data_IF_381247868505
#
_entry.id   IF_381247868505
#
_cell.length_a   1.000
_cell.length_b   1.000
_cell.length_c   1.000
_cell.angle_alpha   90.00
_cell.angle_beta   90.00
_cell.angle_gamma   90.00
#
_symmetry.space_group_name_H-M   'P 1'
#
loop_
_entity.id
_entity.type
_entity.pdbx_description
1 polymer ?
#
# COMPACT_ATOMS: atom_id res chain seq x y z
N UNK A 1 -7.82 -18.16 10.70
CA UNK A 1 -8.07 -19.78 9.73
C UNK A 1 -6.75 -20.02 8.94
N UNK A 2 -6.13 -18.88 7.99
CA UNK A 2 -4.82 -19.18 7.19
C UNK A 2 -3.81 -20.21 8.08
N UNK A 3 -3.36 -19.37 9.22
CA UNK A 3 -2.30 -20.43 10.35
C UNK A 3 -3.14 -21.86 10.33
N UNK A 4 -4.03 -22.14 11.12
CA UNK A 4 -4.43 -23.44 10.86
C UNK A 4 -4.30 -24.19 9.69
N UNK A 5 -4.97 -23.44 8.73
CA UNK A 5 -5.13 -24.63 7.10
C UNK A 5 -3.51 -24.90 6.60
N UNK A 6 -2.80 -23.99 6.88
CA UNK A 6 -1.38 -24.05 6.82
C UNK A 6 -0.76 -25.14 7.68
N UNK A 7 -0.84 -24.91 8.72
CA UNK A 7 -0.20 -26.15 9.70
C UNK A 7 -0.91 -27.59 9.94
N UNK A 8 -2.25 -27.55 9.46
CA UNK A 8 -2.44 -28.53 8.80
C UNK A 8 -2.38 -29.70 7.93
N UNK A 9 -1.79 -28.77 6.48
CA UNK A 9 -0.83 -29.03 5.76
C UNK A 9 0.43 -29.84 5.67
N UNK A 10 0.94 -28.65 6.61
CA UNK A 10 2.67 -29.10 6.59
C UNK A 10 2.47 -30.38 7.80
N UNK A 11 1.86 -30.56 8.85
CA UNK A 11 1.85 -31.33 9.28
C UNK A 11 1.48 -33.01 8.94
N UNK A 12 -0.05 -32.74 7.73
CA UNK A 12 -0.42 -33.75 6.96
C UNK A 12 0.63 -34.33 6.04
N UNK A 13 1.06 -33.85 5.02
CA UNK A 13 2.25 -33.81 4.01
C UNK A 13 3.74 -33.98 4.53
N UNK A 14 3.94 -33.99 6.04
CA UNK A 14 5.26 -33.71 6.34
C UNK A 14 6.48 -32.40 6.20
N UNK A 15 5.74 -31.30 5.27
CA UNK A 15 6.36 -30.64 4.63
C UNK A 15 7.06 -29.24 5.39
N UNK A 16 8.03 -28.91 5.41
CA UNK A 16 7.95 -27.56 5.82
C UNK A 16 7.36 -26.27 6.24
N UNK A 17 7.41 -25.88 6.99
CA UNK A 17 6.19 -24.20 6.88
C UNK A 17 7.01 -23.11 7.34
N UNK A 18 6.62 -21.80 6.55
CA UNK A 18 7.64 -20.55 6.92
C UNK A 18 6.40 -19.50 6.66
N UNK A 19 6.53 -19.11 8.53
CA UNK A 19 5.99 -17.81 8.59
C UNK A 19 6.67 -16.28 8.17
N UNK A 20 5.66 -15.72 7.54
CA UNK A 20 5.94 -14.60 6.64
C UNK A 20 5.09 -13.56 6.74
N UNK A 21 5.83 -12.51 6.73
CA UNK A 21 5.24 -11.13 6.96
C UNK A 21 4.14 -10.75 6.02
N UNK A 22 2.83 -10.77 5.82
CA UNK A 22 2.02 -9.89 5.09
C UNK A 22 2.85 -8.34 4.25
N UNK A 23 2.86 -8.00 4.51
CA UNK A 23 3.23 -6.46 3.93
C UNK A 23 4.32 -6.96 3.15
N UNK A 24 5.65 -7.63 3.34
CA UNK A 24 7.16 -8.08 2.69
C UNK A 24 6.29 -8.42 2.09
N UNK A 25 5.53 -9.50 1.84
CA UNK A 25 5.21 -9.95 0.85
C UNK A 25 4.48 -9.37 -0.17
N UNK A 26 4.14 -8.30 -0.01
CA UNK A 26 3.55 -7.09 -1.51
C UNK A 26 4.63 -6.43 -1.93
N UNK A 27 5.76 -6.59 -1.35
CA UNK A 27 6.53 -5.92 -1.57
C UNK A 27 7.55 -6.79 -2.42
N UNK A 28 8.25 -8.11 -1.95
CA UNK A 28 9.18 -9.26 -2.88
C UNK A 28 8.24 -9.51 -3.85
N UNK A 29 6.89 -10.06 -4.01
CA UNK A 29 6.27 -10.35 -5.09
C UNK A 29 6.75 -9.25 -6.14
N UNK A 30 6.38 -7.69 -5.55
CA UNK A 30 6.44 -6.45 -6.61
C UNK A 30 8.12 -6.28 -7.30
N UNK A 31 8.76 -6.86 -6.47
CA UNK A 31 10.43 -6.60 -6.90
C UNK A 31 10.31 -7.57 -7.93
N UNK A 32 9.82 -9.07 -7.93
CA UNK A 32 10.00 -10.26 -8.69
C UNK A 32 9.22 -9.92 -10.32
N UNK A 33 8.02 -9.22 -10.29
CA UNK A 33 7.51 -8.42 -10.92
C UNK A 33 7.31 -7.89 -11.80
N UNK A 34 7.84 -6.95 -11.29
CA UNK A 34 8.74 -5.22 -11.96
C UNK A 34 9.91 -5.25 -12.15
N UNK A 35 11.01 -5.93 -11.78
CA UNK A 35 11.92 -6.01 -11.65
C UNK A 35 13.03 -5.01 -10.81
N UNK A 36 12.23 -4.25 -10.56
CA UNK A 36 12.66 -3.25 -8.54
C UNK A 36 13.73 -4.10 -8.37
N UNK A 37 15.00 -3.36 -7.89
CA UNK A 37 16.51 -3.59 -7.52
C UNK A 37 16.14 -3.23 -5.93
N UNK A 38 15.80 -1.86 -5.93
CA UNK A 38 16.51 -1.22 -4.77
C UNK A 38 15.31 0.15 -5.01
N UNK A 39 14.22 -0.29 -4.37
CA UNK A 39 12.90 0.65 -4.31
C UNK A 39 13.15 1.86 -3.00
N UNK A 40 12.76 2.40 -2.99
CA UNK A 40 11.44 3.46 -2.16
C UNK A 40 10.31 2.61 -2.83
N UNK A 41 9.42 2.41 -1.43
CA UNK A 41 8.28 1.65 -1.84
C UNK A 41 6.93 2.33 -1.17
N UNK A 42 5.91 2.85 -1.66
CA UNK A 42 4.40 3.11 -1.29
C UNK A 42 3.65 2.03 -1.20
N UNK A 43 3.56 1.18 0.11
CA UNK A 43 2.54 0.17 0.75
C UNK A 43 0.80 1.37 0.25
N UNK A 44 0.20 0.75 -0.66
CA UNK A 44 -1.22 1.31 -0.23
C UNK A 44 -2.27 0.70 -0.58
N UNK A 45 -2.94 -0.11 0.65
CA UNK A 45 -3.87 -0.85 0.49
C UNK A 45 -4.83 -0.49 1.48
N UNK A 46 -5.91 -0.99 1.72
CA UNK A 46 -7.07 -1.13 2.77
C UNK A 46 -6.60 -1.03 4.26
N UNK A 47 -5.47 -1.78 4.15
CA UNK A 47 -4.94 -2.12 5.99
C UNK A 47 -3.47 -1.18 6.04
N UNK A 48 -2.98 -0.60 4.77
CA UNK A 48 -1.51 0.13 4.80
C UNK A 48 -1.30 0.71 4.28
N UNK A 49 -1.17 2.04 4.43
CA UNK A 49 -0.69 3.54 3.70
C UNK A 49 1.02 4.05 4.79
N UNK A 50 2.27 3.45 3.48
CA UNK A 50 3.48 3.60 3.97
C UNK A 50 4.01 4.01 3.37
N UNK A 51 5.26 4.42 3.47
CA UNK A 51 7.04 4.55 2.59
C UNK A 51 7.68 4.10 3.11
N UNK A 52 8.35 3.02 2.54
CA UNK A 52 9.16 1.72 2.99
C UNK A 52 10.89 1.94 1.91
N UNK A 53 11.87 1.85 2.58
CA UNK A 53 12.87 1.91 2.05
C UNK A 53 13.84 0.71 2.85
N UNK A 54 14.59 -0.20 1.80
CA UNK A 54 15.45 -1.22 2.71
C UNK A 54 16.93 -0.49 2.94
N UNK A 55 16.74 -0.72 4.41
CA UNK A 55 18.54 0.21 4.73
C UNK A 55 18.64 -1.40 5.84
N UNK A 56 20.01 -1.58 6.61
CA UNK A 56 20.61 -1.92 6.65
C UNK A 56 19.83 -4.13 7.65
N UNK A 57 19.36 -4.58 6.32
CA UNK A 57 18.42 -5.73 6.44
C UNK A 57 17.38 -5.55 6.70
N UNK A 58 16.28 -4.49 7.03
CA UNK A 58 15.42 -4.75 7.45
C UNK A 58 14.28 -3.31 6.70
N UNK A 59 13.18 -3.60 5.66
CA UNK A 59 11.93 -2.59 5.72
C UNK A 59 12.27 -1.33 6.60
N UNK A 60 12.49 -0.14 6.56
CA UNK A 60 12.46 0.90 7.59
C UNK A 60 11.30 2.29 6.58
N UNK A 61 10.26 2.30 7.78
CA UNK A 61 9.00 3.49 7.23
C UNK A 61 9.81 4.53 7.39
N UNK A 62 9.65 5.45 6.16
CA UNK A 62 9.89 6.72 5.72
C UNK A 62 8.84 7.55 6.27
N UNK A 63 7.40 7.25 6.21
CA UNK A 63 6.68 7.94 6.42
C UNK A 63 5.21 7.11 6.14
N UNK A 64 4.02 7.47 7.62
CA UNK A 64 2.82 6.65 7.42
C UNK A 64 1.98 7.56 7.06
N UNK A 65 0.44 6.54 7.82
CA UNK A 65 -0.14 7.66 8.07
C UNK A 65 -0.79 7.42 9.74
N UNK A 66 -1.12 8.49 9.96
CA UNK A 66 -1.16 8.96 11.60
C UNK A 66 -2.54 8.55 11.87
N UNK A 67 -3.32 8.11 10.79
CA UNK A 67 -4.97 7.73 11.52
C UNK A 67 -5.62 6.57 10.59
N UNK A 68 -6.37 6.99 9.20
CA UNK A 68 -6.85 5.79 8.41
C UNK A 68 -5.66 5.76 7.50
N UNK A 69 -5.63 4.43 6.76
CA UNK A 69 -5.67 4.25 5.20
C UNK A 69 -5.86 5.23 4.39
N UNK A 70 -5.00 5.08 3.05
CA UNK A 70 -5.89 5.81 1.91
C UNK A 70 -6.92 4.63 1.05
N UNK A 71 -7.08 3.65 1.01
CA UNK A 71 -7.77 2.80 1.03
C UNK A 71 -9.08 2.74 1.65
N UNK A 72 -8.98 2.91 3.41
CA UNK A 72 -10.34 2.85 3.89
C UNK A 72 -10.46 4.56 3.91
N UNK A 73 -10.13 5.38 3.55
CA UNK A 73 -10.88 6.76 3.35
C UNK A 73 -11.48 6.71 1.96
N UNK A 74 -11.08 6.13 0.82
CA UNK A 74 -12.03 5.58 -0.50
C UNK A 74 -13.21 4.80 0.05
N UNK A 75 -12.87 3.94 0.10
CA UNK A 75 -13.70 2.92 0.98
C UNK A 75 -15.15 3.17 1.85
N UNK A 76 -14.38 4.41 2.62
CA UNK A 76 -15.41 4.96 3.81
C UNK A 76 -16.37 6.04 3.23
N UNK A 77 -15.59 6.65 2.35
CA UNK A 77 -16.28 7.57 1.54
C UNK A 77 -17.49 7.24 0.27
N UNK A 78 -17.14 6.42 -0.51
CA UNK A 78 -18.00 5.28 -1.53
C UNK A 78 -19.26 5.01 -0.78
N UNK A 79 -18.68 4.18 0.57
CA UNK A 79 -20.15 3.80 1.24
C UNK A 79 -20.68 4.59 1.57
N UNK A 80 -20.62 5.81 2.04
CA UNK A 80 -21.22 7.06 2.42
C UNK A 80 -22.09 7.51 1.30
N UNK A 81 -21.67 7.12 0.25
CA UNK A 81 -22.12 7.58 -1.11
C UNK A 81 -23.43 6.12 -1.40
N UNK A 82 -23.46 5.01 -0.74
CA UNK A 82 -23.74 3.95 -1.14
C UNK A 82 -23.79 3.23 -2.15
N UNK A 83 -21.94 3.06 -2.52
CA UNK A 83 -21.60 2.13 -3.40
C UNK A 83 -21.28 0.67 -2.28
N UNK A 84 -20.91 -0.66 -2.38
CA UNK A 84 -20.55 -1.91 -1.99
C UNK A 84 -19.02 -1.82 -1.97
N UNK A 85 -18.56 -2.03 -1.08
CA UNK A 85 -17.34 -2.21 -0.81
C UNK A 85 -16.75 -3.46 -1.87
N UNK A 86 -15.70 -3.57 -2.64
CA UNK A 86 -14.14 -2.48 -2.58
C UNK A 86 -14.81 -0.90 -3.51
N UNK A 87 -14.99 0.21 -3.11
CA UNK A 87 -15.33 1.09 -3.41
C UNK A 87 -14.34 2.22 -4.44
N UNK A 88 -13.57 1.46 -4.56
CA UNK A 88 -12.26 2.98 -4.62
C UNK A 88 -12.38 2.78 -6.77
N UNK A 89 -12.72 1.91 -7.36
CA UNK A 89 -13.31 1.83 -9.13
C UNK A 89 -14.27 2.98 -8.65
N UNK A 90 -15.21 2.83 -7.83
CA UNK A 90 -16.60 3.73 -8.36
C UNK A 90 -16.04 5.18 -7.54
N UNK A 91 -15.78 5.57 -7.00
CA UNK A 91 -14.96 6.51 -6.79
C UNK A 91 -13.97 7.04 -7.65
N UNK A 92 -13.44 6.30 -8.58
CA UNK A 92 -12.66 6.43 -9.40
C UNK A 92 -13.96 6.92 -10.64
N UNK A 93 -14.79 6.29 -11.25
CA UNK A 93 -15.22 6.95 -12.19
C UNK A 93 -16.21 8.14 -12.34
N UNK A 94 -16.71 8.09 -10.56
CA UNK A 94 -17.33 8.86 -10.33
C UNK A 94 -16.35 10.72 -10.32
N UNK A 95 -15.27 10.41 -9.90
CA UNK A 95 -14.39 11.45 -9.88
C UNK A 95 -13.79 11.82 -11.31
N UNK A 96 -13.67 11.20 -12.24
CA UNK A 96 -14.07 11.39 -13.63
C UNK A 96 -15.15 12.23 -14.07
N UNK A 97 -16.17 12.39 -13.19
CA UNK A 97 -17.14 12.96 -14.07
C UNK A 97 -17.03 14.72 -13.96
N UNK A 98 -16.08 15.17 -13.45
CA UNK A 98 -16.36 16.24 -12.49
C UNK A 98 -14.75 17.19 -12.69
N UNK A 99 -14.63 17.75 -13.35
CA UNK A 99 -13.14 18.93 -12.98
C UNK A 99 -13.09 19.98 -12.23
N UNK A 100 -14.05 20.20 -11.32
CA UNK A 100 -14.39 21.28 -10.38
C UNK A 100 -13.38 21.15 -8.99
N UNK A 101 -12.66 21.67 -8.46
CA UNK A 101 -12.28 21.72 -7.32
C UNK A 101 -12.93 22.48 -6.10
N UNK A 102 -13.30 21.88 -5.19
CA UNK A 102 -13.74 22.42 -3.72
C UNK A 102 -12.49 21.79 -2.66
N UNK A 103 -12.01 22.85 -1.93
CA UNK A 103 -11.42 23.08 -1.15
C UNK A 103 -11.50 22.10 0.14
N UNK A 104 -10.69 21.29 0.37
CA UNK A 104 -10.37 20.65 1.23
C UNK A 104 -9.60 20.22 2.27
N UNK A 105 -9.61 19.98 3.26
CA UNK A 105 -8.18 20.17 4.56
C UNK A 105 -7.02 18.68 4.19
N UNK A 106 -6.16 19.90 4.22
CA UNK A 106 -4.79 18.88 3.60
C UNK A 106 -3.92 19.19 4.77
N UNK A 107 -3.50 17.72 4.92
CA UNK A 107 -3.14 17.53 6.16
C UNK A 107 -1.80 16.59 6.24
N UNK A 108 -0.26 17.29 5.78
CA UNK A 108 0.84 16.17 5.86
C UNK A 108 1.51 17.25 6.90
N UNK A 109 2.64 16.02 7.53
CA UNK A 109 3.49 16.36 8.69
C UNK A 109 4.68 15.60 8.40
N UNK A 110 5.53 16.34 7.94
CA UNK A 110 6.58 15.78 7.36
C UNK A 110 6.20 14.66 6.31
N UNK A 111 6.72 13.44 6.27
CA UNK A 111 6.75 12.61 5.51
C UNK A 111 5.25 11.22 5.91
N UNK A 112 4.25 12.04 6.54
CA UNK A 112 3.11 11.41 7.90
C UNK A 112 1.95 12.22 6.69
N UNK A 113 0.87 11.43 6.85
CA UNK A 113 -0.08 12.05 5.98
C UNK A 113 -1.55 11.68 6.91
N UNK A 114 -2.54 12.41 7.02
CA UNK A 114 -3.54 12.30 7.89
C UNK A 114 -5.14 12.03 7.09
N UNK A 115 -5.71 11.57 7.11
CA UNK A 115 -6.85 11.53 5.82
C UNK A 115 -8.28 11.11 6.81
N UNK A 116 -8.49 11.17 8.11
CA UNK A 116 -10.19 11.40 8.48
C UNK A 116 -10.35 13.04 8.57
N UNK A 117 -9.42 13.76 8.67
CA UNK A 117 -10.08 15.21 8.69
C UNK A 117 -10.82 15.52 7.18
N UNK A 118 -9.69 14.86 6.31
CA UNK A 118 -10.41 14.60 4.96
C UNK A 118 -11.71 14.05 4.19
N UNK A 119 -11.84 13.01 4.82
CA UNK A 119 -12.85 12.53 4.65
C UNK A 119 -14.05 13.13 5.46
N UNK A 120 -13.80 13.35 6.51
CA UNK A 120 -14.87 13.90 7.15
C UNK A 120 -15.20 15.73 6.35
N UNK A 121 -14.53 16.52 5.56
CA UNK A 121 -14.56 17.52 4.90
C UNK A 121 -15.51 17.01 3.62
N UNK A 122 -14.80 15.98 2.90
CA UNK A 122 -15.34 15.63 2.02
C UNK A 122 -16.48 14.80 1.64
N UNK A 123 -17.20 13.92 2.73
CA UNK A 123 -18.28 13.99 3.14
C UNK A 123 -19.54 15.18 3.46
N UNK A 124 -19.33 15.94 3.80
CA UNK A 124 -19.85 16.94 3.45
C UNK A 124 -20.12 17.92 2.38
N UNK A 125 -18.81 17.86 1.27
CA UNK A 125 -19.08 18.59 0.26
C UNK A 125 -19.81 17.58 -0.85
N UNK A 126 -20.05 16.80 -0.15
CA UNK A 126 -20.68 15.69 -1.14
C UNK A 126 -22.46 15.77 -1.25
N UNK A 127 -22.98 16.42 -0.19
CA UNK A 127 -24.25 16.67 0.14
C UNK A 127 -24.35 18.08 -1.28
N UNK A 128 -23.53 18.55 -1.70
CA UNK A 128 -23.59 19.54 -2.60
C UNK A 128 -23.06 19.22 -4.28
N UNK A 129 -22.62 18.27 -4.32
CA UNK A 129 -21.83 17.67 -5.62
C UNK A 129 -21.03 16.15 -5.54
N UNK A 130 -21.64 14.91 -5.74
CA UNK A 130 -20.78 13.53 -5.47
C UNK A 130 -19.32 13.46 -6.31
N UNK A 131 -19.48 14.19 -7.48
CA UNK A 131 -19.00 13.74 -8.70
C UNK A 131 -18.00 14.69 -8.57
N UNK A 132 -18.18 16.28 -8.15
CA UNK A 132 -16.94 17.11 -7.77
C UNK A 132 -16.51 16.84 -6.30
N UNK A 133 -17.35 16.59 -5.06
CA UNK A 133 -16.28 15.84 -3.72
C UNK A 133 -15.38 14.74 -4.50
N UNK A 134 -16.00 13.64 -5.18
CA UNK A 134 -15.02 12.30 -5.48
C UNK A 134 -14.05 12.91 -6.02
N UNK A 135 -13.84 13.88 -6.85
CA UNK A 135 -13.00 14.54 -7.89
C UNK A 135 -11.81 15.36 -6.63
N UNK A 136 -12.34 16.36 -5.95
CA UNK A 136 -11.66 17.06 -4.98
C UNK A 136 -10.68 15.94 -4.34
N UNK A 137 -11.36 14.81 -3.70
CA UNK A 137 -11.45 13.65 -2.68
C UNK A 137 -10.06 13.57 -3.36
N UNK A 138 -9.86 13.28 -4.54
CA UNK A 138 -8.39 12.04 -5.07
C UNK A 138 -7.83 13.42 -5.11
N UNK A 139 -8.06 14.42 -5.78
CA UNK A 139 -6.69 15.79 -5.50
C UNK A 139 -6.14 15.38 -4.79
N UNK A 140 -6.79 16.11 -3.93
CA UNK A 140 -6.33 16.32 -2.33
C UNK A 140 -5.86 15.12 -1.79
N UNK A 141 -6.00 13.83 -1.20
CA UNK A 141 -5.55 12.95 -0.72
C UNK A 141 -4.15 11.83 -1.63
N UNK A 142 -4.36 12.22 -3.01
CA UNK A 142 -2.76 11.54 -3.44
C UNK A 142 -2.39 12.87 -4.00
N UNK A 143 -2.38 13.95 -3.97
CA UNK A 143 -1.36 14.77 -3.97
C UNK A 143 -0.47 14.61 -2.46
N UNK A 144 -1.50 14.79 -1.27
CA UNK A 144 -0.54 14.37 -0.15
C UNK A 144 0.26 13.38 0.01
N UNK A 145 -0.27 11.92 -0.61
CA UNK A 145 0.82 11.26 -0.85
C UNK A 145 2.13 11.76 -1.93
N UNK A 146 2.02 11.89 -2.74
CA UNK A 146 2.88 12.12 -3.86
C UNK A 146 3.47 13.31 -3.27
N UNK A 147 3.18 14.62 -2.64
CA UNK A 147 4.52 15.47 -1.57
C UNK A 147 5.23 14.11 -1.09
N UNK A 148 4.69 13.76 -0.08
CA UNK A 148 5.65 12.45 0.67
C UNK A 148 6.37 11.66 0.24
N UNK A 149 5.83 11.27 -0.93
CA UNK A 149 6.42 10.15 -1.67
C UNK A 149 7.89 11.32 -2.54
N UNK A 150 7.53 12.47 -2.55
CA UNK A 150 8.80 13.19 -3.44
C UNK A 150 9.46 13.73 -2.27
N UNK A 151 9.05 13.80 -1.15
CA UNK A 151 10.07 14.22 0.42
C UNK A 151 11.40 12.71 0.55
N UNK A 152 10.49 11.70 0.70
CA UNK A 152 11.01 10.38 0.87
C UNK A 152 11.95 10.31 -0.23
N UNK A 153 11.50 10.15 -1.58
CA UNK A 153 12.60 9.87 -2.33
C UNK A 153 13.65 10.89 -2.32
N UNK A 154 13.72 12.16 -2.24
CA UNK A 154 14.91 13.33 -2.01
C UNK A 154 15.38 13.08 -0.76
N UNK A 155 14.95 12.19 0.60
CA UNK A 155 15.94 12.04 1.74
C UNK A 155 17.03 10.56 1.27
N UNK A 156 16.00 9.73 0.92
CA UNK A 156 16.82 8.29 0.60
C UNK A 156 17.35 8.20 -0.08
N UNK A 157 17.35 9.03 -1.51
CA UNK A 157 18.21 9.07 -2.68
C UNK A 157 17.94 8.29 -2.98
N UNK A 158 17.01 7.28 -3.40
CA UNK A 158 16.24 6.20 -4.16
C UNK A 158 16.06 6.19 -5.59
N UNK A 159 16.72 5.53 -6.55
CA UNK A 159 16.08 6.45 -8.16
C UNK A 159 15.18 5.29 -8.56
N UNK A 160 14.11 4.87 -7.76
CA UNK A 160 13.31 3.46 -8.08
C UNK A 160 12.12 4.00 -6.98
N UNK A 161 10.84 4.19 -7.71
CA UNK A 161 9.58 3.96 -6.91
C UNK A 161 9.08 3.04 -7.21
N UNK A 162 8.69 1.56 -6.13
CA UNK A 162 7.59 0.54 -6.49
C UNK A 162 6.21 0.98 -5.85
N UNK A 163 5.50 1.10 -6.75
CA UNK A 163 4.11 0.95 -5.81
C UNK A 163 3.16 -0.42 -5.93
N UNK A 164 3.14 -0.39 -4.67
CA UNK A 164 2.44 -1.68 -4.22
C UNK A 164 1.01 -1.76 -3.28
N UNK A 165 0.00 -2.59 -3.24
CA UNK A 165 -1.67 -2.89 -2.78
C UNK A 165 -2.55 -2.10 -3.60
N UNK A 166 -3.58 -2.57 -2.98
CA UNK A 166 -4.66 -2.85 -4.20
C UNK A 166 -5.07 -1.00 -4.55
N UNK A 167 -4.64 0.01 -4.22
CA UNK A 167 -4.87 1.29 -4.95
C UNK A 167 -4.17 1.74 -5.40
N UNK A 168 -3.06 1.41 -5.72
CA UNK A 168 -1.75 1.19 -7.05
C UNK A 168 -2.72 1.51 -8.10
N UNK A 169 -3.72 0.67 -8.35
CA UNK A 169 -4.39 0.33 -9.46
C UNK A 169 -5.35 1.97 -9.89
N UNK A 170 -4.98 3.00 -9.12
CA UNK A 170 -5.87 4.05 -9.03
C UNK A 170 -5.16 4.70 -10.47
N UNK A 171 -5.57 5.48 -11.55
CA UNK A 171 -4.94 6.15 -12.86
C UNK A 171 -4.44 7.06 -12.22
N UNK A 172 -5.40 8.09 -11.69
CA UNK A 172 -4.74 9.22 -11.37
C UNK A 172 -3.93 9.38 -10.41
N UNK A 173 -4.08 8.35 -8.88
CA UNK A 173 -2.52 8.47 -8.30
C UNK A 173 -1.55 7.77 -9.12
N UNK A 174 -1.87 6.98 -10.18
CA UNK A 174 -0.22 6.66 -10.83
C UNK A 174 0.53 7.65 -11.76
N UNK A 175 -0.52 8.82 -12.29
CA UNK A 175 -0.21 9.59 -13.22
C UNK A 175 0.25 10.95 -12.21
N UNK A 176 0.09 11.01 -11.15
CA UNK A 176 0.50 11.90 -9.74
C UNK A 176 1.98 11.63 -9.52
N UNK A 177 1.89 10.52 -9.28
CA UNK A 177 3.36 9.73 -8.73
C UNK A 177 4.00 9.43 -10.00
N UNK A 178 4.07 9.40 -11.27
CA UNK A 178 4.64 9.67 -12.33
C UNK A 178 5.43 11.03 -12.61
N UNK A 179 4.60 12.17 -12.27
CA UNK A 179 5.00 13.61 -12.79
C UNK A 179 5.94 13.72 -11.09
N UNK A 180 5.89 13.01 -9.99
CA UNK A 180 6.61 13.11 -9.12
C UNK A 180 7.83 12.52 -9.10
N UNK A 181 7.84 11.43 -9.63
CA UNK A 181 9.22 10.43 -9.93
C UNK A 181 9.90 11.62 -10.86
N UNK A 182 9.17 11.83 -12.31
CA UNK A 182 9.50 12.69 -13.09
C UNK A 182 10.59 13.66 -12.96
N UNK A 183 10.35 14.78 -11.50
CA UNK A 183 11.11 15.47 -11.36
C UNK A 183 11.88 14.81 -10.44
N UNK A 184 12.23 13.93 -10.01
CA UNK A 184 13.21 13.38 -8.93
C UNK A 184 14.19 12.43 -9.81
N UNK A 185 13.91 12.42 -11.10
CA UNK A 185 14.53 11.65 -12.21
C UNK A 185 14.74 10.19 -11.75
N UNK A 186 13.35 9.47 -11.04
CA UNK A 186 13.33 8.48 -10.68
C UNK A 186 12.25 7.67 -11.58
N UNK A 187 12.66 6.06 -11.67
CA UNK A 187 11.53 5.37 -12.11
C UNK A 187 10.47 4.85 -11.42
N UNK A 188 9.76 4.65 -11.84
CA UNK A 188 8.13 4.33 -11.06
C UNK A 188 8.00 2.70 -12.02
N UNK A 189 7.44 1.90 -11.05
CA UNK A 189 7.24 0.59 -11.31
C UNK A 189 5.69 0.25 -10.74
N UNK A 190 5.15 -0.16 -11.25
CA UNK A 190 3.50 -0.43 -10.61
C UNK A 190 3.14 -2.02 -10.95
N UNK A 191 3.02 -2.75 -9.77
CA UNK A 191 2.51 -3.99 -9.80
C UNK A 191 1.48 -4.21 -10.35
N UNK A 192 1.46 -5.17 -11.50
CA UNK A 192 -0.07 -5.70 -12.36
C UNK A 192 -0.88 -5.57 -11.46
N UNK A 193 -1.94 -5.12 -11.90
CA UNK A 193 -3.62 -4.74 -11.04
C UNK A 193 -3.78 -6.55 -10.28
N UNK A 194 -3.96 -7.88 -10.77
CA UNK A 194 -4.14 -9.23 -11.05
C UNK A 194 -3.24 -9.32 -9.48
N UNK A 195 -2.05 -8.70 -9.20
CA UNK A 195 -1.09 -9.07 -7.85
C UNK A 195 -1.52 -7.94 -7.51
N UNK A 196 -1.78 -6.50 -7.32
CA UNK A 196 -1.69 -5.56 -6.06
C UNK A 196 -2.77 -5.46 -5.33
N UNK A 197 -3.99 -6.48 -5.09
CA UNK A 197 -4.50 -6.87 -3.77
C UNK A 197 -3.85 -7.87 -3.08
N UNK A 198 -4.73 -8.46 -2.35
CA UNK A 198 -4.05 -9.27 -1.56
C UNK A 198 -3.78 -10.87 -2.34
N UNK A 199 -2.99 -11.37 -2.24
CA UNK A 199 -2.89 -12.93 -3.09
C UNK A 199 -2.33 -13.83 -2.38
N UNK A 200 -2.32 -15.01 -2.49
CA UNK A 200 -1.43 -15.69 -2.11
C UNK A 200 -0.44 -16.33 -2.88
N UNK A 201 -0.10 -15.47 -3.67
CA UNK A 201 1.50 -15.83 -4.22
C UNK A 201 2.65 -14.73 -3.75
N UNK A 202 1.91 -13.83 -3.14
CA UNK A 202 2.53 -13.16 -2.02
C UNK A 202 3.29 -13.47 -0.73
N UNK A 203 2.18 -14.12 -0.34
CA UNK A 203 2.66 -14.85 0.59
C UNK A 203 3.81 -16.48 0.17
N UNK A 204 3.73 -16.92 -1.03
CA UNK A 204 4.55 -17.97 -1.24
C UNK A 204 5.39 -17.61 -1.84
N UNK A 205 5.43 -16.29 -2.16
CA UNK A 205 7.39 -15.99 -2.88
C UNK A 205 7.64 -15.61 -1.92
N UNK A 206 7.41 -15.04 -1.04
CA UNK A 206 7.87 -14.68 0.45
C UNK A 206 8.44 -16.15 1.15
N UNK A 207 7.68 -16.78 0.71
CA UNK A 207 7.85 -18.18 1.73
C UNK A 207 9.37 -18.73 1.03
N UNK A 208 9.15 -19.25 -0.45
CA UNK A 208 10.15 -19.55 -1.15
C UNK A 208 11.67 -18.44 -0.58
N UNK A 209 11.67 -17.34 -0.57
CA UNK A 209 12.54 -16.76 -0.35
C UNK A 209 13.59 -16.91 1.06
N UNK A 210 12.64 -16.89 2.20
CA UNK A 210 12.67 -17.67 3.60
C UNK A 210 13.29 -18.94 3.03
N UNK A 211 12.43 -19.71 3.00
CA UNK A 211 13.26 -21.23 2.49
C UNK A 211 14.47 -21.34 1.63
N UNK A 212 14.93 -20.33 1.11
CA UNK A 212 16.29 -20.84 0.36
C UNK A 212 17.62 -19.97 0.90
N UNK A 213 17.03 -19.48 2.24
CA UNK A 213 18.33 -19.08 3.43
C UNK A 213 18.81 -19.70 4.78
N UNK A 214 17.10 -20.51 5.18
CA UNK A 214 17.12 -20.98 6.30
C UNK A 214 15.96 -22.09 6.40
N UNK A 215 16.12 -23.15 7.50
CA UNK A 215 15.09 -24.37 7.49
C UNK A 215 13.88 -23.86 7.80
N UNK A 216 12.60 -24.77 7.71
CA UNK A 216 11.23 -24.28 7.80
C UNK A 216 10.86 -24.29 9.44
N UNK A 217 10.45 -23.59 9.71
CA UNK A 217 10.13 -23.43 11.41
C UNK A 217 9.65 -24.54 12.05
N UNK A 218 9.08 -24.45 13.49
CA UNK A 218 8.72 -25.25 14.42
C UNK A 218 7.53 -25.29 14.21
N UNK A 219 6.45 -26.08 14.27
CA UNK A 219 4.80 -25.52 14.56
C UNK A 219 4.43 -24.99 15.47
N UNK A 220 5.55 -25.08 16.72
CA UNK A 220 4.65 -24.16 17.77
C UNK A 220 5.15 -23.22 17.77
N UNK A 221 6.42 -22.40 16.71
CA UNK A 221 6.59 -21.19 16.30
C UNK A 221 5.71 -20.20 15.32
N UNK A 222 5.15 -20.95 14.47
CA UNK A 222 3.78 -20.33 14.00
C UNK A 222 2.74 -19.67 14.13
N UNK A 223 2.57 -19.17 14.98
CA UNK A 223 1.72 -18.30 15.75
C UNK A 223 0.96 -16.79 15.12
N UNK A 224 0.05 -16.50 15.32
CA UNK A 224 -0.48 -15.43 14.01
C UNK A 224 0.02 -14.48 14.90
N UNK A 225 0.56 -13.77 14.61
CA UNK A 225 1.37 -12.46 15.05
C UNK A 225 0.12 -11.22 14.50
N UNK A 226 -0.83 -10.70 15.17
CA UNK A 226 -1.44 -9.78 14.91
C UNK A 226 -0.21 -8.22 14.61
N UNK A 227 -0.73 -7.45 14.02
CA UNK A 227 0.04 -6.12 13.73
C UNK A 227 1.62 -6.52 13.74
N UNK A 228 2.06 -7.34 13.02
CA UNK A 228 3.56 -7.78 12.76
C UNK A 228 3.86 -6.46 12.48
N UNK A 229 4.69 -5.62 12.44
CA UNK A 229 5.30 -4.45 12.12
C UNK A 229 6.40 -5.10 11.09
N UNK A 230 6.59 -4.37 9.68
CA UNK A 230 7.61 -5.26 9.07
C UNK A 230 9.10 -4.63 9.54
N UNK A 231 9.24 -3.44 10.07
CA UNK A 231 10.18 -2.92 10.55
C UNK A 231 11.13 -3.62 11.67
N UNK A 232 10.23 -4.24 11.94
CA UNK A 232 10.66 -5.28 12.87
C UNK A 232 11.52 -6.87 12.27
N UNK A 233 11.28 -6.85 11.18
CA UNK A 233 11.19 -7.99 10.10
C UNK A 233 13.09 -7.94 9.86
N UNK A 234 13.99 -8.94 10.34
CA UNK A 234 14.69 -9.18 9.43
C UNK A 234 14.89 -9.69 8.28
N UNK A 235 15.73 -9.76 7.29
CA UNK A 235 15.41 -9.99 5.54
C UNK A 235 16.81 -10.67 5.74
N UNK A 236 16.81 -11.39 5.43
CA UNK A 236 18.25 -12.35 5.46
C UNK A 236 18.90 -13.22 4.05
N UNK A 237 17.74 -12.64 2.81
CA UNK A 237 18.05 -12.76 1.43
C UNK A 237 18.08 -11.77 0.31
#
# INVERSE_FOLDING_TARGET
MGAVVARALSSYHGIPIYPVNHAIGHIELGKLLTGAQDPLVLLVSGGHTMLLAFVGGRWRVFGETLDITLGQLLDQFGRSLGFPSPCGRQVEELAAESSEYTDLPYSVKGNDVSFSGLLSAAKTAARRGKETASYSLQETAFAMVAEAVERALSFTRKRELMVVGGVAANKRLAGMLEGACGRQRCRLFVVPPVYSGDCGAQIACTGLLEASIKDGAPLADTFVRQSWRLDTVDVGY
#
